data_IF_197314153268
#
_entry.id   IF_197314153268
#
_cell.length_a   1.000
_cell.length_b   1.000
_cell.length_c   1.000
_cell.angle_alpha   90.00
_cell.angle_beta   90.00
_cell.angle_gamma   90.00
#
_symmetry.space_group_name_H-M   'P 1'
#
loop_
_entity.id
_entity.type
_entity.pdbx_description
1 polymer ?
#
# COMPACT_ATOMS: atom_id res chain seq x y z
N UNK A 1 7.13 14.52 81.85
CA UNK A 1 6.95 14.99 80.69
C UNK A 1 8.58 15.03 80.30
N UNK A 2 9.22 13.89 79.43
CA UNK A 2 10.51 14.22 78.76
C UNK A 2 10.51 15.15 77.83
N UNK A 3 11.21 16.00 78.25
CA UNK A 3 12.13 16.72 77.07
C UNK A 3 12.81 16.35 76.28
N UNK A 4 12.81 15.18 75.59
CA UNK A 4 13.99 14.79 74.74
C UNK A 4 14.77 15.96 73.53
N UNK A 5 15.30 16.84 74.22
CA UNK A 5 15.69 18.02 73.23
C UNK A 5 17.33 16.99 72.57
N UNK A 6 16.94 16.21 71.58
CA UNK A 6 17.94 16.02 70.83
C UNK A 6 19.02 16.59 70.06
N UNK A 7 19.98 17.17 70.65
CA UNK A 7 21.14 18.03 70.18
C UNK A 7 21.01 18.20 68.33
N UNK A 8 21.65 19.10 67.66
CA UNK A 8 21.48 19.41 66.53
C UNK A 8 22.31 18.37 65.64
N UNK A 9 23.45 17.48 66.00
CA UNK A 9 23.83 16.48 65.39
C UNK A 9 23.03 14.64 65.32
N UNK A 10 22.44 15.13 66.45
CA UNK A 10 21.64 13.88 66.07
C UNK A 10 20.55 13.95 65.33
N UNK A 11 19.70 15.42 65.21
CA UNK A 11 18.76 16.24 64.36
C UNK A 11 19.07 15.89 62.82
N UNK A 12 20.82 16.72 62.90
CA UNK A 12 21.47 16.52 61.17
C UNK A 12 21.43 14.60 60.96
N UNK A 13 21.69 14.12 61.93
CA UNK A 13 21.77 12.41 61.89
C UNK A 13 20.65 11.88 61.31
N UNK A 14 19.02 12.36 62.05
CA UNK A 14 18.16 11.81 61.93
C UNK A 14 17.34 12.11 60.31
N UNK A 15 17.84 13.18 60.21
CA UNK A 15 17.51 13.94 58.79
C UNK A 15 18.38 12.99 57.71
N UNK A 16 19.55 13.01 57.73
CA UNK A 16 20.04 12.02 56.60
C UNK A 16 19.88 10.93 56.74
N UNK A 17 19.54 9.91 57.42
CA UNK A 17 18.90 8.42 57.78
C UNK A 17 17.84 8.58 57.03
N UNK A 18 16.59 9.62 56.83
CA UNK A 18 15.44 9.21 56.30
C UNK A 18 15.38 9.91 54.90
N UNK A 19 16.03 10.74 54.85
CA UNK A 19 17.10 11.64 52.91
C UNK A 19 17.04 10.30 52.45
N UNK A 20 17.91 8.92 53.02
CA UNK A 20 18.91 8.00 52.60
C UNK A 20 17.34 7.04 52.19
N UNK A 21 16.54 6.55 53.29
CA UNK A 21 15.61 5.86 53.11
C UNK A 21 14.53 6.53 52.00
N UNK A 22 14.39 7.60 51.99
CA UNK A 22 13.27 8.39 50.89
C UNK A 22 14.24 8.19 49.44
N UNK A 23 15.69 8.57 48.96
CA UNK A 23 16.35 7.72 47.79
C UNK A 23 16.53 6.63 47.94
N UNK A 24 16.03 5.37 48.45
CA UNK A 24 16.12 4.27 47.72
C UNK A 24 14.88 4.00 47.85
N UNK A 25 13.87 4.74 48.33
CA UNK A 25 12.56 3.94 48.31
C UNK A 25 12.24 4.92 46.72
N UNK A 26 12.38 5.93 46.57
CA UNK A 26 12.30 6.58 45.29
C UNK A 26 13.11 6.03 43.97
N UNK A 27 14.41 5.20 43.96
CA UNK A 27 14.81 3.97 43.43
C UNK A 27 13.99 3.40 42.87
N UNK A 28 13.53 2.59 43.86
CA UNK A 28 12.75 1.34 43.90
C UNK A 28 11.24 1.26 42.95
N UNK A 29 10.73 2.58 43.70
CA UNK A 29 9.91 2.70 43.14
C UNK A 29 9.48 3.79 41.37
N UNK A 30 10.94 4.02 41.30
CA UNK A 30 11.72 4.30 39.93
C UNK A 30 11.79 2.86 38.99
N UNK A 31 12.48 1.87 39.61
CA UNK A 31 12.39 0.53 38.72
C UNK A 31 11.47 -0.04 38.68
N UNK A 32 9.97 0.07 39.73
CA UNK A 32 9.16 -0.90 39.19
C UNK A 32 8.46 -0.39 38.29
N UNK A 33 8.32 1.19 38.22
CA UNK A 33 7.64 1.85 37.18
C UNK A 33 8.14 1.43 35.82
N UNK A 34 9.70 1.74 35.45
CA UNK A 34 10.05 1.12 34.38
C UNK A 34 9.99 -0.03 34.10
N UNK A 35 10.08 -1.16 35.21
CA UNK A 35 9.19 -2.72 34.80
C UNK A 35 8.27 -2.99 34.08
N UNK A 36 7.26 -1.89 35.13
CA UNK A 36 5.87 -2.47 34.25
C UNK A 36 5.11 -1.51 33.01
N UNK A 37 6.06 -0.57 32.65
CA UNK A 37 6.12 -0.13 31.45
C UNK A 37 6.84 -0.76 30.44
N UNK A 38 8.04 -1.32 30.38
CA UNK A 38 8.33 -2.33 29.94
C UNK A 38 7.52 -3.50 29.10
N UNK A 39 7.09 -4.38 30.54
CA UNK A 39 6.26 -5.13 30.21
C UNK A 39 4.85 -4.55 29.17
N UNK A 40 4.24 -3.54 29.93
CA UNK A 40 2.88 -3.37 28.81
C UNK A 40 3.26 -2.38 27.63
N UNK A 41 4.02 -2.17 27.48
CA UNK A 41 4.89 -2.22 25.79
C UNK A 41 5.05 -3.33 25.05
N UNK A 42 5.36 -4.40 25.85
CA UNK A 42 5.79 -5.44 25.27
C UNK A 42 4.33 -6.39 24.95
N UNK A 43 3.59 -6.27 26.07
CA UNK A 43 2.32 -6.70 25.81
C UNK A 43 1.04 -5.54 24.51
N UNK A 44 1.19 -4.87 24.20
CA UNK A 44 1.09 -3.89 23.65
C UNK A 44 1.39 -3.98 21.68
N UNK A 45 2.67 -4.26 21.91
CA UNK A 45 3.35 -5.13 20.62
C UNK A 45 3.26 -5.91 20.31
N UNK A 46 3.03 -6.94 20.51
CA UNK A 46 2.44 -8.08 20.78
C UNK A 46 1.18 -7.91 20.13
N UNK A 47 0.15 -7.66 21.08
CA UNK A 47 -1.13 -7.03 20.78
C UNK A 47 -1.50 -6.53 18.98
N UNK A 48 -0.41 -5.91 19.27
CA UNK A 48 -0.60 -4.84 17.78
C UNK A 48 -0.14 -5.31 16.65
N UNK A 49 0.72 -6.34 16.93
CA UNK A 49 1.35 -7.64 15.98
C UNK A 49 0.31 -8.18 15.60
N UNK A 50 -0.42 -8.64 16.14
CA UNK A 50 -1.87 -9.67 15.35
C UNK A 50 -3.02 -9.13 14.80
N UNK A 51 -2.90 -8.02 14.58
CA UNK A 51 -3.89 -6.44 13.76
C UNK A 51 -2.97 -5.88 12.85
N UNK A 52 -1.87 -5.99 12.96
CA UNK A 52 -0.97 -5.11 12.11
C UNK A 52 0.38 -5.38 11.72
N UNK A 53 0.84 -5.34 10.60
CA UNK A 53 1.64 -6.15 10.22
C UNK A 53 2.83 -4.80 8.82
N UNK A 54 3.88 -4.44 8.56
CA UNK A 54 4.51 -3.66 7.59
C UNK A 54 4.83 -4.86 6.69
N UNK A 55 4.50 -4.59 5.46
CA UNK A 55 4.69 -6.00 4.30
C UNK A 55 4.88 -4.81 2.95
N UNK A 56 6.04 -4.21 2.42
CA UNK A 56 6.66 -3.46 1.74
C UNK A 56 6.77 -2.39 1.39
N UNK A 57 6.65 -1.82 3.25
CA UNK A 57 6.69 -0.17 3.28
C UNK A 57 5.11 0.50 3.59
N UNK A 58 3.89 -0.40 3.54
CA UNK A 58 2.96 -0.46 3.51
C UNK A 58 2.46 -0.76 4.99
N UNK A 59 1.87 -0.55 5.94
CA UNK A 59 1.15 -0.89 6.61
C UNK A 59 -0.27 -1.86 6.23
N UNK A 60 -0.26 -3.43 6.82
CA UNK A 60 -1.56 -4.07 5.93
C UNK A 60 -2.15 -4.43 7.31
N UNK A 61 -3.26 -3.87 7.79
CA UNK A 61 -4.25 -4.45 8.80
C UNK A 61 -4.76 -5.59 8.61
N UNK A 62 -4.74 -6.54 9.52
CA UNK A 62 -5.34 -8.46 9.54
C UNK A 62 -6.63 -8.27 10.03
N UNK A 63 -7.70 -9.03 9.66
CA UNK A 63 -8.42 -9.37 10.97
C UNK A 63 -9.00 -10.85 10.02
N UNK A 64 -8.72 -11.89 11.06
CA UNK A 64 -8.62 -13.12 10.60
C UNK A 64 -7.87 -13.32 9.16
N UNK A 65 -8.23 -14.07 8.14
CA UNK A 65 -7.69 -14.13 6.92
C UNK A 65 -7.44 -13.00 6.36
N UNK A 66 -8.01 -12.16 6.23
CA UNK A 66 -8.55 -11.01 5.77
C UNK A 66 -7.50 -9.74 5.61
N UNK A 67 -6.72 -8.90 5.12
CA UNK A 67 -5.90 -8.33 4.40
C UNK A 67 -6.29 -6.85 4.06
N UNK A 68 -6.20 -5.90 4.98
CA UNK A 68 -5.93 -4.95 4.02
C UNK A 68 -4.92 -3.55 3.71
N UNK A 69 -4.86 -2.93 3.28
CA UNK A 69 -4.09 -1.83 2.87
C UNK A 69 -4.80 -0.62 1.86
N UNK A 70 -4.05 0.81 2.16
CA UNK A 70 -4.39 1.53 1.47
C UNK A 70 -2.99 2.22 1.31
N UNK A 71 -3.15 3.20 -0.02
CA UNK A 71 -2.06 3.93 -0.21
C UNK A 71 -2.66 4.61 -1.30
N UNK A 72 -2.32 6.15 -1.37
CA UNK A 72 -1.90 7.56 -2.08
C UNK A 72 -1.07 8.10 -2.47
N UNK A 73 -1.32 9.10 -3.60
CA UNK A 73 0.03 9.94 -4.10
C UNK A 73 -0.37 11.10 -5.38
N UNK A 74 0.38 11.73 -5.45
CA UNK A 74 0.31 12.49 -7.08
C UNK A 74 1.03 11.79 -7.94
N UNK A 75 0.41 11.63 -8.63
CA UNK A 75 1.43 11.43 -10.55
C UNK A 75 1.08 12.94 -10.93
N UNK A 76 2.44 13.07 -11.55
CA UNK A 76 3.18 14.44 -11.78
C UNK A 76 3.02 14.01 -13.33
N UNK A 77 2.63 14.90 -14.25
CA UNK A 77 1.85 15.23 -15.45
C UNK A 77 2.60 15.66 -16.81
N UNK A 78 4.08 16.04 -16.12
CA UNK A 78 5.12 16.86 -16.86
C UNK A 78 4.29 17.98 -17.17
N UNK A 79 4.83 18.59 -18.15
CA UNK A 79 4.65 20.23 -18.17
C UNK A 79 3.69 20.84 -19.69
N UNK A 80 3.09 21.68 -19.27
CA UNK A 80 2.02 22.68 -20.45
C UNK A 80 2.62 23.39 -20.78
N UNK A 81 2.70 23.27 -22.15
CA UNK A 81 2.81 24.84 -23.48
C UNK A 81 1.09 25.17 -23.58
N UNK A 82 0.81 26.64 -23.74
CA UNK A 82 -0.10 26.94 -24.45
C UNK A 82 0.35 27.25 -26.49
N UNK A 83 1.30 27.10 -26.44
CA UNK A 83 1.82 27.81 -28.06
C UNK A 83 1.72 26.28 -28.91
N UNK A 84 1.48 25.15 -28.40
CA UNK A 84 0.96 24.12 -29.38
C UNK A 84 2.44 23.77 -29.86
N UNK A 85 3.49 23.87 -29.26
CA UNK A 85 4.98 23.22 -29.34
C UNK A 85 6.22 22.50 -28.70
N UNK A 86 5.03 21.10 -27.86
CA UNK A 86 5.75 20.55 -26.95
C UNK A 86 6.39 19.70 -27.79
N UNK A 87 7.75 18.77 -27.49
CA UNK A 87 8.60 17.51 -28.02
C UNK A 87 7.65 16.28 -28.77
N UNK A 88 6.39 16.12 -28.36
CA UNK A 88 5.83 14.75 -28.74
C UNK A 88 4.41 16.05 -29.67
N UNK A 89 4.44 15.39 -30.84
CA UNK A 89 3.47 15.89 -31.89
C UNK A 89 2.10 15.50 -32.09
N UNK A 90 2.06 14.28 -31.18
CA UNK A 90 0.53 13.71 -30.95
C UNK A 90 0.27 14.34 -29.67
N UNK A 91 1.24 14.88 -28.94
CA UNK A 91 0.29 15.96 -27.59
C UNK A 91 1.31 16.99 -27.65
N UNK A 92 0.72 17.93 -28.84
CA UNK A 92 1.43 19.15 -29.06
C UNK A 92 1.62 20.28 -27.80
N UNK A 93 0.57 20.36 -26.87
CA UNK A 93 0.49 20.82 -25.58
C UNK A 93 1.54 20.44 -24.47
N UNK A 94 1.85 19.28 -24.85
CA UNK A 94 2.56 18.83 -23.58
C UNK A 94 4.30 18.98 -23.79
N UNK A 95 4.67 20.02 -22.63
CA UNK A 95 5.84 21.13 -22.96
C UNK A 95 6.96 19.66 -22.28
N UNK A 96 6.56 19.05 -21.76
CA UNK A 96 7.99 17.73 -20.66
C UNK A 96 6.70 16.83 -20.67
N UNK A 97 6.91 15.56 -21.79
CA UNK A 97 6.46 14.68 -21.64
C UNK A 97 6.95 13.49 -20.61
N UNK A 98 6.64 12.75 -19.90
CA UNK A 98 6.60 11.72 -19.33
C UNK A 98 6.30 10.04 -19.58
N UNK A 99 7.10 9.38 -19.24
CA UNK A 99 6.88 7.75 -19.67
C UNK A 99 5.74 7.24 -19.14
N UNK A 100 4.63 6.26 -19.50
CA UNK A 100 3.76 5.96 -18.70
C UNK A 100 4.00 5.64 -17.16
N UNK A 101 3.45 6.02 -16.37
CA UNK A 101 3.38 4.88 -15.27
C UNK A 101 2.77 3.20 -14.66
N UNK A 102 3.34 2.48 -14.54
CA UNK A 102 2.63 1.40 -14.18
C UNK A 102 2.32 1.58 -12.16
N UNK A 103 1.11 1.32 -12.16
CA UNK A 103 0.17 1.48 -10.82
C UNK A 103 0.56 -0.15 -10.62
N UNK A 104 1.15 -0.45 -9.47
CA UNK A 104 1.36 -2.02 -8.93
C UNK A 104 0.45 -1.88 -7.77
N UNK A 105 -0.67 -2.85 -8.23
CA UNK A 105 -2.01 -2.72 -6.91
C UNK A 105 -1.91 -3.37 -5.90
N UNK A 106 -1.65 -4.86 -6.15
CA UNK A 106 -1.66 -6.18 -5.71
C UNK A 106 -0.72 -7.27 -6.49
N UNK A 107 0.36 -7.94 -5.51
CA UNK A 107 0.81 -8.71 -6.29
C UNK A 107 0.69 -10.25 -5.19
N UNK A 108 0.86 -11.17 -6.19
CA UNK A 108 0.97 -13.04 -5.47
C UNK A 108 1.93 -13.40 -5.91
N UNK A 109 2.75 -13.74 -4.90
CA UNK A 109 4.57 -14.11 -5.25
C UNK A 109 4.72 -15.53 -4.73
N UNK A 110 4.46 -16.48 -5.92
CA UNK A 110 4.71 -17.82 -5.84
C UNK A 110 6.36 -18.03 -6.28
N UNK A 111 7.24 -17.01 -6.31
CA UNK A 111 8.72 -17.37 -6.62
C UNK A 111 9.30 -18.59 -6.24
N UNK A 112 8.97 -18.30 -4.59
CA UNK A 112 9.47 -19.87 -3.77
C UNK A 112 8.44 -21.08 -4.04
N UNK A 113 7.60 -21.22 -5.08
CA UNK A 113 7.60 -22.55 -5.53
C UNK A 113 5.75 -22.06 -4.69
N UNK A 114 4.74 -23.30 -4.96
CA UNK A 114 3.39 -23.46 -4.65
C UNK A 114 2.15 -22.76 -4.86
N UNK A 115 2.07 -21.54 -6.08
CA UNK A 115 1.32 -21.54 -6.73
C UNK A 115 0.81 -20.15 -6.11
N UNK A 116 -0.18 -19.18 -6.52
CA UNK A 116 -0.51 -17.73 -6.41
C UNK A 116 -1.59 -17.82 -5.15
N UNK A 117 -2.00 -18.69 -4.75
CA UNK A 117 -3.19 -19.12 -3.80
C UNK A 117 -3.60 -19.92 -3.55
N UNK A 118 -4.71 -20.13 -2.54
CA UNK A 118 -5.55 -21.57 -1.89
C UNK A 118 -7.19 -21.47 -1.86
N UNK A 119 -7.79 -22.43 -2.25
CA UNK A 119 -9.37 -22.80 -1.97
C UNK A 119 -9.52 -21.69 -1.12
N UNK A 120 -10.92 -21.23 -1.97
CA UNK A 120 -11.29 -19.55 -1.24
C UNK A 120 -10.56 -18.62 -1.15
N UNK A 121 -9.63 -18.26 -1.66
CA UNK A 121 -8.42 -16.95 -1.92
C UNK A 121 -9.57 -15.89 -2.61
N UNK A 122 -9.37 -14.93 -2.29
CA UNK A 122 -10.27 -13.85 -2.60
C UNK A 122 -9.32 -12.54 -3.06
N UNK A 123 -9.81 -11.60 -3.53
CA UNK A 123 -9.08 -9.82 -3.33
C UNK A 123 -10.06 -9.21 -4.30
N UNK A 124 -10.16 -7.92 -3.50
CA UNK A 124 -10.26 -6.73 -4.44
C UNK A 124 -9.29 -5.55 -4.37
N UNK A 125 -9.70 -4.93 -5.30
CA UNK A 125 -8.63 -3.55 -5.35
C UNK A 125 -9.56 -2.34 -5.78
N UNK A 126 -9.43 -1.33 -5.18
CA UNK A 126 -10.41 -0.46 -5.51
C UNK A 126 -9.99 1.20 -5.80
N UNK A 127 -9.66 1.09 -7.15
CA UNK A 127 -8.87 2.21 -7.85
C UNK A 127 -9.54 3.81 -7.66
N UNK A 128 -8.97 4.77 -7.53
CA UNK A 128 -9.32 6.12 -7.75
C UNK A 128 -8.05 7.15 -8.15
N UNK A 129 -8.64 7.71 -9.59
CA UNK A 129 -7.53 8.67 -10.14
C UNK A 129 -8.30 9.84 -10.25
N UNK A 130 -7.99 10.93 -9.76
CA UNK A 130 -8.98 12.00 -9.84
C UNK A 130 -7.79 13.14 -10.10
N UNK A 131 -8.20 14.86 -10.60
CA UNK A 131 -7.28 15.63 -10.70
C UNK A 131 -8.18 17.02 -9.76
N UNK A 132 -7.47 17.06 -8.90
CA UNK A 132 -7.37 18.59 -8.37
C UNK A 132 -9.14 18.16 -7.23
N UNK A 133 -9.40 16.83 -6.66
CA UNK A 133 -10.42 17.11 -6.06
C UNK A 133 -11.74 16.64 -6.47
N UNK A 134 -11.75 16.90 -7.76
CA UNK A 134 -13.08 16.96 -9.29
C UNK A 134 -13.56 15.16 -9.34
N UNK A 135 -13.63 14.93 -8.22
CA UNK A 135 -14.90 13.32 -7.97
C UNK A 135 -15.57 13.26 -9.25
N UNK A 136 -16.45 14.34 -9.06
CA UNK A 136 -17.64 14.38 -9.76
C UNK A 136 -17.57 14.19 -11.82
N UNK A 137 -16.78 14.70 -12.09
CA UNK A 137 -16.40 15.01 -13.53
C UNK A 137 -15.13 14.50 -14.12
N UNK A 138 -14.43 14.43 -13.52
CA UNK A 138 -12.72 14.31 -13.73
C UNK A 138 -11.99 13.40 -12.89
N UNK A 139 -12.84 12.01 -12.83
CA UNK A 139 -12.43 10.73 -12.22
C UNK A 139 -11.74 9.06 -13.12
N UNK A 140 -11.57 8.48 -12.73
CA UNK A 140 -11.15 7.42 -12.92
C UNK A 140 -11.59 6.56 -12.04
N UNK A 141 -12.84 5.72 -11.67
CA UNK A 141 -12.90 5.03 -10.72
C UNK A 141 -13.27 3.03 -11.41
N UNK A 142 -11.96 2.44 -11.10
CA UNK A 142 -12.35 1.04 -10.95
C UNK A 142 -12.02 0.09 -9.86
N UNK A 143 -13.04 -1.08 -10.14
CA UNK A 143 -13.23 -1.91 -9.17
C UNK A 143 -12.70 -3.28 -9.36
N UNK A 144 -11.33 -4.01 -9.05
CA UNK A 144 -11.15 -5.04 -9.48
C UNK A 144 -11.32 -6.18 -8.53
N UNK A 145 -12.03 -7.11 -8.63
CA UNK A 145 -13.02 -8.60 -7.59
C UNK A 145 -12.50 -9.74 -8.32
N UNK A 146 -11.82 -10.70 -7.57
CA UNK A 146 -11.23 -11.69 -7.90
C UNK A 146 -10.60 -12.62 -7.30
N UNK A 147 -10.27 -13.80 -7.62
CA UNK A 147 -9.52 -15.28 -6.80
C UNK A 147 -8.18 -15.63 -7.27
N UNK A 148 -7.78 -15.90 -6.24
CA UNK A 148 -6.05 -16.65 -6.91
C UNK A 148 -6.30 -17.72 -6.14
N UNK A 149 -5.72 -18.84 -6.94
CA UNK A 149 -5.63 -20.10 -6.66
C UNK A 149 -4.04 -20.39 -7.03
N UNK A 150 -4.04 -21.83 -6.97
CA UNK A 150 -2.37 -22.56 -7.26
C UNK A 150 -1.73 -22.03 -8.48
N UNK A 151 -2.47 -21.91 -9.82
CA UNK A 151 -2.10 -21.69 -11.19
C UNK A 151 -2.94 -20.77 -12.11
N UNK A 152 -3.58 -20.23 -11.27
CA UNK A 152 -4.21 -18.82 -11.56
C UNK A 152 -4.54 -17.72 -10.96
N UNK A 153 -4.41 -16.24 -11.77
CA UNK A 153 -5.16 -15.03 -10.53
C UNK A 153 -5.82 -14.11 -11.83
N UNK A 154 -7.10 -14.46 -11.44
CA UNK A 154 -7.62 -14.13 -12.28
C UNK A 154 -9.25 -13.06 -11.53
N UNK A 155 -9.93 -12.31 -11.95
CA UNK A 155 -11.44 -11.44 -11.70
C UNK A 155 -12.07 -10.76 -13.03
N UNK A 156 -12.95 -9.76 -12.14
CA UNK A 156 -13.58 -9.30 -12.74
C UNK A 156 -13.19 -7.54 -12.79
N UNK A 157 -13.30 -7.07 -13.68
CA UNK A 157 -12.94 -5.36 -13.60
C UNK A 157 -14.32 -4.30 -14.02
N UNK A 158 -14.69 -3.89 -12.78
CA UNK A 158 -15.85 -2.88 -13.34
C UNK A 158 -15.61 -1.60 -13.34
N UNK A 159 -15.37 -0.98 -14.35
CA UNK A 159 -15.23 -0.01 -14.90
C UNK A 159 -16.05 1.09 -14.49
N UNK A 160 -16.34 2.08 -13.36
CA UNK A 160 -17.00 2.70 -12.97
C UNK A 160 -17.20 4.07 -13.65
N UNK A 161 -15.92 4.28 -13.93
CA UNK A 161 -16.08 5.68 -14.67
C UNK A 161 -14.27 5.82 -15.61
N UNK A 162 -14.56 6.36 -16.36
CA UNK A 162 -13.15 6.57 -17.02
C UNK A 162 -13.51 8.02 -17.91
N UNK A 163 -12.57 8.96 -17.46
CA UNK A 163 -12.60 10.47 -17.60
C UNK A 163 -12.01 10.99 -19.24
N UNK A 164 -11.39 10.24 -19.94
CA UNK A 164 -10.33 10.65 -20.97
C UNK A 164 -10.30 8.91 -21.62
N UNK A 165 -10.54 8.91 -22.91
CA UNK A 165 -9.73 7.64 -23.91
C UNK A 165 -8.71 7.90 -24.09
N UNK A 166 -7.82 6.71 -24.08
CA UNK A 166 -6.18 6.33 -24.55
C UNK A 166 -5.50 6.78 -23.04
N UNK A 167 -5.74 7.05 -22.67
CA UNK A 167 -4.89 7.37 -21.41
C UNK A 167 -4.21 6.07 -20.57
N UNK A 168 -5.53 5.52 -20.08
CA UNK A 168 -5.70 3.93 -19.40
C UNK A 168 -5.89 2.71 -19.73
N UNK A 169 -4.99 1.71 -19.15
CA UNK A 169 -5.15 0.66 -19.70
C UNK A 169 -4.63 -0.85 -18.45
N UNK A 170 -5.15 -1.64 -18.34
CA UNK A 170 -4.84 -2.88 -17.67
C UNK A 170 -3.37 -3.35 -18.74
N UNK A 171 -2.30 -3.69 -17.72
CA UNK A 171 -1.04 -4.07 -18.15
C UNK A 171 -0.81 -5.38 -17.59
N UNK A 172 -0.57 -6.42 -18.67
CA UNK A 172 -1.00 -7.84 -18.15
C UNK A 172 0.75 -8.32 -18.84
N UNK A 173 1.73 -8.89 -17.58
CA UNK A 173 2.97 -9.61 -17.88
C UNK A 173 2.38 -11.05 -17.22
N UNK A 174 2.55 -12.06 -18.75
CA UNK A 174 2.24 -13.83 -18.10
C UNK A 174 4.00 -14.43 -18.37
N UNK A 175 4.40 -15.23 -18.00
CA UNK A 175 5.49 -16.15 -18.81
C UNK A 175 4.86 -16.64 -19.84
N UNK A 176 6.17 -16.89 -20.87
CA UNK A 176 6.16 -17.35 -21.99
C UNK A 176 4.80 -16.58 -23.25
N UNK A 177 4.53 -15.47 -22.88
CA UNK A 177 3.02 -15.00 -23.58
C UNK A 177 3.67 -13.16 -23.61
N UNK A 178 3.58 -12.71 -25.04
CA UNK A 178 3.79 -11.16 -25.22
C UNK A 178 3.16 -10.60 -24.19
N UNK A 179 3.28 -9.46 -23.66
CA UNK A 179 3.13 -8.56 -22.92
C UNK A 179 1.19 -7.71 -23.81
N UNK A 180 0.29 -7.85 -22.71
CA UNK A 180 -1.02 -7.61 -23.04
C UNK A 180 -1.62 -6.10 -22.54
N UNK A 181 -1.86 -5.38 -23.18
CA UNK A 181 -2.43 -4.13 -22.33
C UNK A 181 -4.25 -4.47 -23.06
N UNK A 182 -5.12 -3.70 -21.96
CA UNK A 182 -6.56 -4.13 -22.02
C UNK A 182 -6.81 -2.46 -22.04
N UNK A 183 -6.87 -1.73 -22.98
CA UNK A 183 -7.27 -0.13 -23.32
C UNK A 183 -8.72 -0.28 -22.54
N UNK A 184 -8.70 1.16 -21.31
CA UNK A 184 -9.95 1.16 -20.42
C UNK A 184 -10.14 2.46 -21.24
N UNK A 185 -10.92 2.61 -22.55
CA UNK A 185 -12.02 3.91 -22.77
C UNK A 185 -13.67 4.24 -21.75
N UNK A 186 -14.01 5.74 -22.30
CA UNK A 186 -14.95 5.99 -22.14
C UNK A 186 -15.76 4.76 -22.15
N UNK A 187 -16.16 3.95 -23.48
CA UNK A 187 -17.17 3.37 -24.10
C UNK A 187 -17.38 1.81 -22.86
N UNK A 188 -16.25 1.25 -21.99
CA UNK A 188 -16.29 0.65 -20.71
C UNK A 188 -16.86 0.93 -19.83
N UNK A 189 -16.75 2.12 -19.39
CA UNK A 189 -17.83 2.97 -18.74
C UNK A 189 -19.17 2.11 -18.48
N UNK A 190 -19.32 1.89 -16.76
CA UNK A 190 -20.54 0.53 -16.62
C UNK A 190 -20.37 -0.44 -17.09
N UNK A 191 -19.70 -1.33 -17.42
CA UNK A 191 -19.12 -2.43 -18.05
C UNK A 191 -18.28 -3.39 -17.16
N UNK A 192 -18.37 -4.83 -17.32
CA UNK A 192 -17.68 -5.52 -16.54
C UNK A 192 -16.36 -6.64 -17.75
N UNK A 193 -15.01 -6.14 -17.53
CA UNK A 193 -13.61 -7.12 -18.24
C UNK A 193 -13.40 -8.16 -17.52
N UNK A 194 -13.84 -9.40 -18.02
CA UNK A 194 -12.47 -10.48 -17.02
C UNK A 194 -11.62 -10.00 -17.62
N UNK A 195 -10.65 -10.14 -16.94
CA UNK A 195 -8.91 -10.11 -16.63
C UNK A 195 -8.25 -11.13 -15.75
N UNK A 196 -7.64 -11.67 -16.47
CA UNK A 196 -6.22 -12.62 -16.34
C UNK A 196 -4.67 -12.21 -16.14
N UNK A 197 -4.57 -12.13 -14.77
CA UNK A 197 -3.05 -11.58 -14.36
C UNK A 197 -2.26 -12.86 -14.31
N UNK A 198 -3.09 -14.12 -14.56
CA UNK A 198 -2.38 -15.65 -14.50
C UNK A 198 -3.33 -16.67 -14.75
N UNK A 199 -2.96 -16.64 -16.25
CA UNK A 199 -3.66 -17.69 -16.72
C UNK A 199 -3.82 -18.98 -16.54
N UNK A 200 -4.47 -20.15 -16.44
CA UNK A 200 -4.33 -21.87 -15.90
C UNK A 200 -3.03 -22.21 -17.10
N UNK A 201 -2.49 -23.52 -16.95
CA UNK A 201 -2.03 -24.03 -18.04
C UNK A 201 -0.73 -23.27 -18.57
N UNK A 202 -0.33 -22.51 -17.81
CA UNK A 202 1.38 -21.67 -18.62
C UNK A 202 2.67 -22.29 -17.23
N UNK A 203 2.46 -23.43 -17.16
CA UNK A 203 4.08 -24.01 -16.32
C UNK A 203 3.65 -23.26 -14.72
N UNK A 204 4.77 -23.79 -13.98
CA UNK A 204 4.66 -24.15 -12.76
C UNK A 204 4.64 -22.74 -11.76
N UNK A 205 3.88 -22.14 -11.51
CA UNK A 205 4.29 -21.60 -9.80
C UNK A 205 4.63 -20.65 -9.55
N UNK A 206 5.54 -20.14 -10.17
CA UNK A 206 6.78 -19.90 -9.78
C UNK A 206 6.80 -18.06 -11.09
N UNK A 207 7.22 -16.85 -10.18
CA UNK A 207 7.07 -15.44 -10.78
C UNK A 207 6.18 -14.73 -9.79
N UNK A 208 5.74 -13.55 -10.17
CA UNK A 208 4.80 -12.99 -9.83
C UNK A 208 3.57 -12.39 -10.57
N UNK A 209 2.65 -12.95 -10.39
CA UNK A 209 1.38 -12.46 -10.51
C UNK A 209 0.47 -11.37 -10.28
N UNK A 210 0.67 -10.05 -11.05
CA UNK A 210 0.54 -8.63 -10.55
C UNK A 210 -0.54 -8.03 -11.32
N UNK A 211 -1.55 -7.45 -10.59
CA UNK A 211 -2.76 -6.05 -10.82
C UNK A 211 -1.75 -4.63 -11.14
N UNK A 212 -1.99 -4.93 -12.43
CA UNK A 212 -0.90 -3.47 -12.62
C UNK A 212 -2.00 -2.85 -13.97
N UNK A 213 -2.37 -1.24 -13.70
CA UNK A 213 -2.76 -0.33 -14.15
C UNK A 213 -1.77 0.31 -15.18
N UNK A 214 -1.61 0.84 -16.44
CA UNK A 214 -1.14 1.77 -16.99
C UNK A 214 -1.45 2.77 -17.16
N UNK A 215 -0.74 3.92 -17.14
CA UNK A 215 -1.59 5.35 -16.86
C UNK A 215 -0.70 6.23 -18.06
N UNK A 216 -0.97 6.80 -18.70
CA UNK A 216 -0.44 7.57 -19.58
C UNK A 216 -0.42 8.89 -19.56
N UNK A 217 0.91 9.65 -18.74
CA UNK A 217 0.35 10.96 -18.41
C UNK A 217 0.36 12.56 -19.42
N UNK A 218 0.69 12.07 -20.74
CA UNK A 218 0.80 12.91 -22.00
C UNK A 218 -0.39 13.42 -21.75
N UNK A 219 -1.52 12.54 -21.71
CA UNK A 219 -3.27 13.15 -21.95
C UNK A 219 -3.48 14.22 -20.79
N UNK A 220 -2.79 14.21 -19.81
CA UNK A 220 -2.93 15.24 -18.93
C UNK A 220 -2.00 16.13 -18.37
N UNK A 221 -0.95 16.82 -19.41
CA UNK A 221 0.23 17.20 -19.24
C UNK A 221 -0.18 18.68 -18.45
N UNK A 222 0.29 19.21 -17.40
CA UNK A 222 0.23 20.31 -17.10
C UNK A 222 -0.73 19.92 -15.87
N UNK A 223 -1.60 18.91 -15.90
CA UNK A 223 -2.87 18.88 -14.76
C UNK A 223 -2.38 17.17 -14.23
N UNK A 224 -1.74 17.12 -12.50
CA UNK A 224 -1.19 16.74 -12.20
C UNK A 224 -2.48 15.55 -11.74
N UNK A 225 -2.04 14.57 -11.43
CA UNK A 225 -3.66 13.27 -11.12
C UNK A 225 -3.16 12.54 -9.45
N UNK A 226 -4.34 13.22 -8.92
CA UNK A 226 -3.87 12.29 -7.34
C UNK A 226 -4.40 10.84 -7.79
N UNK A 227 -3.73 9.39 -7.13
CA UNK A 227 -4.42 8.51 -7.45
C UNK A 227 -4.62 7.90 -5.84
N UNK A 228 -5.52 6.96 -5.26
CA UNK A 228 -5.77 6.15 -4.25
C UNK A 228 -5.73 4.96 -4.81
N UNK A 229 -5.84 3.77 -4.16
CA UNK A 229 -5.66 2.67 -4.30
C UNK A 229 -6.01 2.06 -2.37
N UNK A 230 -7.26 1.22 -2.71
CA UNK A 230 -7.53 0.40 -1.41
C UNK A 230 -7.55 -1.07 -2.11
N UNK A 231 -6.85 -1.82 -1.25
CA UNK A 231 -6.61 -3.05 -1.66
C UNK A 231 -7.55 -4.12 -0.20
N UNK A 232 -7.91 -5.27 -0.69
CA UNK A 232 -8.20 -6.13 0.28
C UNK A 232 -8.09 -7.60 -0.20
N UNK A 233 -7.41 -8.53 0.65
CA UNK A 233 -7.30 -9.96 0.28
C UNK A 233 -6.98 -10.92 1.06
N UNK A 234 -6.92 -12.13 0.83
CA UNK A 234 -7.07 -13.35 1.67
C UNK A 234 -5.88 -13.99 1.54
N UNK A 235 -5.06 -14.04 0.66
CA UNK A 235 -4.28 -14.85 0.17
C UNK A 235 -3.73 -14.57 0.85
N UNK A 236 -2.64 -15.95 1.19
CA UNK A 236 -1.24 -15.88 2.05
C UNK A 236 0.03 -15.51 0.79
N UNK A 237 -0.26 -15.89 -0.24
CA UNK A 237 0.79 -15.26 -1.23
C UNK A 237 0.61 -13.84 -1.96
N UNK A 238 -0.55 -13.20 -1.30
CA UNK A 238 -1.27 -12.06 -1.96
C UNK A 238 -0.22 -10.78 -0.93
N UNK A 239 0.16 -9.43 -0.98
CA UNK A 239 0.94 -8.38 -0.41
C UNK A 239 0.87 -7.36 -1.22
N UNK A 240 0.78 -6.39 -0.51
CA UNK A 240 1.25 -5.04 -1.66
C UNK A 240 2.65 -5.15 -2.53
N UNK A 241 2.72 -4.75 -3.63
CA UNK A 241 3.96 -4.26 -4.56
C UNK A 241 5.12 -3.37 -3.94
N UNK A 242 6.15 -3.93 -3.98
CA UNK A 242 7.37 -3.58 -3.62
C UNK A 242 7.43 -2.23 -4.18
N UNK A 243 7.54 -1.97 -5.86
CA UNK A 243 7.14 -0.70 -6.56
C UNK A 243 6.32 -0.69 -7.00
N UNK A 244 5.32 0.07 -6.18
CA UNK A 244 3.69 0.64 -6.42
C UNK A 244 3.42 1.40 -7.31
N UNK A 245 4.18 2.20 -7.97
CA UNK A 245 3.85 3.52 -8.74
C UNK A 245 5.34 3.34 -9.26
N UNK A 246 5.77 3.23 -10.91
CA UNK A 246 7.25 2.93 -10.80
C UNK A 246 6.88 3.65 -12.63
N UNK A 247 8.08 4.47 -13.11
CA UNK A 247 8.27 4.07 -14.92
C UNK A 247 8.66 3.14 -15.73
N UNK A 248 9.24 2.20 -14.63
CA UNK A 248 10.02 0.82 -15.09
C UNK A 248 8.48 -0.05 -15.54
N UNK A 249 8.60 -0.70 -16.56
CA UNK A 249 7.78 -1.25 -17.00
C UNK A 249 7.72 -2.77 -16.45
N UNK A 250 6.45 -3.08 -15.55
CA UNK A 250 7.01 -4.28 -14.63
C UNK A 250 7.08 -6.06 -15.43
N UNK A 251 7.83 -6.38 -14.83
CA UNK A 251 7.69 -8.38 -15.53
C UNK A 251 7.25 -9.42 -14.89
N UNK A 252 7.35 -10.33 -15.48
CA UNK A 252 6.60 -11.88 -14.77
C UNK A 252 7.68 -11.83 -13.30
N UNK A 253 9.19 -11.74 -14.06
CA UNK A 253 10.17 -12.07 -12.62
C UNK A 253 10.29 -10.96 -11.78
N UNK A 254 10.11 -9.89 -11.84
CA UNK A 254 10.23 -8.78 -10.99
C UNK A 254 9.34 -7.68 -11.13
#
# INVERSE_FOLDING_TARGET
>A
MSTDNKTTTERLSDVAVRANALCQTVAEQSNNINASLQQAKAEFDDWKSDYTELVNGLQVHKQGNVKRFYFSTMLSNGGYTAAADGPDTEFPYCAAPLDPYYINLLEFDAQNGGGFGATGDYFKCEIMITHRGMFASYNEHLIITGSSFQDCVSGIMEVKNVSRDGHLSVFISEPDSPEREIPLDKAFTGTSIPVFFRKIGQGADSGIARLTLKVDPRFHCGAARSISVSSEYTSFRGRPCVERITHNKPNWEV
#
